data_IF_874898683508
#
_entry.id   IF_874898683508
#
_cell.length_a   1.000
_cell.length_b   1.000
_cell.length_c   1.000
_cell.angle_alpha   90.00
_cell.angle_beta   90.00
_cell.angle_gamma   90.00
#
_symmetry.space_group_name_H-M   'P 1'
#
loop_
_entity.id
_entity.type
_entity.pdbx_description
1 polymer ?
#
# COMPACT_ATOMS: atom_id res chain seq x y z
N UNK A 1 -51.49 34.40 12.26
CA UNK A 1 -50.33 33.24 13.16
C UNK A 1 -49.40 32.30 12.41
N UNK A 2 -47.91 32.67 12.16
CA UNK A 2 -47.11 32.22 12.86
C UNK A 2 -46.62 30.97 12.62
N UNK A 3 -45.70 31.07 11.52
CA UNK A 3 -44.35 30.95 11.83
C UNK A 3 -43.88 30.81 10.55
N UNK A 4 -42.50 31.46 9.85
CA UNK A 4 -41.80 31.26 9.19
C UNK A 4 -40.34 30.32 9.82
N UNK A 5 -40.11 29.28 9.34
CA UNK A 5 -38.80 28.88 9.96
C UNK A 5 -37.99 27.77 9.16
N UNK A 6 -37.33 27.75 8.39
CA UNK A 6 -35.86 26.59 8.46
C UNK A 6 -36.30 25.80 7.65
N UNK A 7 -35.34 25.91 5.99
CA UNK A 7 -34.56 24.53 5.27
C UNK A 7 -33.35 25.32 4.96
N UNK A 8 -32.23 25.50 5.38
CA UNK A 8 -31.05 26.20 5.60
C UNK A 8 -30.67 24.33 4.71
N UNK A 9 -30.66 24.50 3.19
CA UNK A 9 -30.20 23.52 2.42
C UNK A 9 -29.01 24.64 1.56
N UNK A 10 -27.39 24.26 2.21
CA UNK A 10 -26.25 24.56 1.41
C UNK A 10 -25.12 23.50 1.78
N UNK A 11 -25.05 22.19 1.26
CA UNK A 11 -23.41 22.21 0.62
C UNK A 11 -22.68 21.57 2.00
N UNK A 12 -22.87 20.13 2.21
CA UNK A 12 -21.54 19.31 2.95
C UNK A 12 -20.74 19.61 1.76
N UNK A 13 -19.59 20.19 1.72
CA UNK A 13 -18.04 20.25 1.61
C UNK A 13 -17.82 18.64 1.39
N UNK A 14 -17.44 17.95 0.98
CA UNK A 14 -16.84 16.92 1.17
C UNK A 14 -15.01 17.43 0.75
N UNK A 15 -14.77 17.67 2.12
CA UNK A 15 -13.18 18.09 1.80
C UNK A 15 -12.70 16.33 1.73
N UNK A 16 -12.02 15.98 0.28
CA UNK A 16 -11.55 15.06 -0.05
C UNK A 16 -9.60 16.05 0.32
N UNK A 17 -9.54 14.68 1.49
CA UNK A 17 -8.33 15.56 1.95
C UNK A 17 -7.13 15.67 0.93
N UNK A 18 -5.60 16.13 0.79
CA UNK A 18 -4.99 15.99 0.14
C UNK A 18 -3.98 14.07 0.32
N UNK A 19 -4.56 13.76 -0.59
CA UNK A 19 -3.63 12.90 -0.81
C UNK A 19 -2.04 13.03 -0.76
N UNK A 20 -1.42 13.43 0.54
CA UNK A 20 -0.41 14.17 0.01
C UNK A 20 0.60 13.25 -0.08
N UNK A 21 1.37 13.84 -1.38
CA UNK A 21 2.25 13.00 -1.66
C UNK A 21 3.64 13.20 -1.05
N UNK A 22 4.35 12.22 -0.74
CA UNK A 22 5.01 11.88 -0.09
C UNK A 22 5.41 10.23 0.12
N UNK A 23 6.34 10.13 1.64
CA UNK A 23 6.79 9.10 2.36
C UNK A 23 5.48 8.14 2.56
N UNK A 24 5.08 7.01 1.59
CA UNK A 24 4.30 6.39 1.80
C UNK A 24 4.31 4.91 2.58
N UNK A 25 3.97 4.50 3.39
CA UNK A 25 4.39 2.99 3.83
C UNK A 25 2.96 1.95 3.22
N UNK A 26 3.38 1.08 3.10
CA UNK A 26 2.34 0.00 1.99
C UNK A 26 2.43 -1.04 2.66
N UNK A 27 1.49 -2.46 3.00
CA UNK A 27 1.90 -3.84 3.01
C UNK A 27 1.29 -4.31 1.59
N UNK A 28 2.54 -5.47 1.28
CA UNK A 28 2.25 -5.94 0.49
C UNK A 28 2.35 -7.78 0.77
N UNK A 29 1.82 -8.88 0.18
CA UNK A 29 1.97 -9.87 0.22
C UNK A 29 1.93 -10.44 -1.16
N UNK A 30 3.07 -10.96 -0.76
CA UNK A 30 3.59 -11.99 -2.00
C UNK A 30 3.60 -13.50 -1.98
N UNK A 31 3.32 -14.35 -3.00
CA UNK A 31 2.82 -15.52 -3.42
C UNK A 31 3.35 -16.46 -4.05
N UNK A 32 3.73 -17.67 -4.47
CA UNK A 32 4.57 -18.21 -5.32
C UNK A 32 6.03 -18.84 -4.79
N UNK A 33 6.11 -18.62 -3.85
CA UNK A 33 7.48 -18.51 -3.60
C UNK A 33 8.19 -19.96 -3.21
N UNK A 34 7.84 -20.95 -4.24
CA UNK A 34 8.08 -22.29 -4.23
C UNK A 34 9.62 -22.95 -4.33
N UNK A 35 11.16 -21.69 -4.38
CA UNK A 35 12.16 -22.31 -4.34
C UNK A 35 12.58 -21.68 -3.40
N UNK A 36 13.70 -21.90 -2.41
CA UNK A 36 14.60 -22.05 -1.54
C UNK A 36 15.04 -20.23 -1.98
N UNK A 37 15.28 -19.96 -2.90
CA UNK A 37 16.01 -18.46 -3.44
C UNK A 37 14.46 -17.43 -3.60
N UNK A 38 13.35 -17.79 -3.79
CA UNK A 38 12.17 -17.04 -4.18
C UNK A 38 12.20 -15.76 -3.59
N UNK A 39 11.98 -16.12 -1.83
CA UNK A 39 12.00 -14.86 -1.31
C UNK A 39 12.30 -13.78 -1.64
N UNK A 40 14.47 -14.04 -1.72
CA UNK A 40 14.76 -13.19 -1.90
C UNK A 40 15.12 -12.78 -3.12
N UNK A 41 14.46 -13.24 -4.18
CA UNK A 41 14.33 -12.61 -5.41
C UNK A 41 13.18 -11.63 -5.70
N UNK A 42 12.04 -11.91 -4.75
CA UNK A 42 11.19 -11.16 -4.61
C UNK A 42 11.19 -9.77 -3.82
N UNK A 43 12.01 -9.81 -3.03
CA UNK A 43 12.49 -9.00 -2.10
C UNK A 43 13.11 -7.99 -3.02
N UNK A 44 14.49 -8.47 -3.84
CA UNK A 44 14.96 -7.76 -4.18
C UNK A 44 14.29 -6.89 -5.83
N UNK A 45 13.70 -7.67 -6.43
CA UNK A 45 12.66 -6.59 -7.15
C UNK A 45 11.67 -5.83 -6.96
N UNK A 46 11.35 -5.31 -5.62
CA UNK A 46 11.11 -4.75 -4.69
C UNK A 46 12.15 -3.78 -4.53
N UNK A 47 13.12 -3.81 -4.20
CA UNK A 47 14.75 -2.71 -3.24
C UNK A 47 15.04 -2.16 -4.35
N UNK A 48 15.30 -2.82 -5.99
CA UNK A 48 15.59 -2.57 -7.19
C UNK A 48 14.74 -1.02 -7.65
N UNK A 49 13.57 -0.68 -7.54
CA UNK A 49 12.90 0.35 -7.25
C UNK A 49 13.87 1.57 -6.60
N UNK A 50 14.33 2.66 -7.23
CA UNK A 50 15.18 3.38 -6.54
C UNK A 50 14.60 4.19 -4.76
N UNK A 51 13.32 4.33 -5.35
CA UNK A 51 12.52 4.82 -4.18
C UNK A 51 11.64 3.85 -3.41
N UNK A 52 11.84 2.67 -3.76
CA UNK A 52 11.03 1.56 -2.27
C UNK A 52 11.95 1.13 -1.40
N UNK A 53 11.35 1.13 -0.47
CA UNK A 53 12.38 0.36 0.58
C UNK A 53 11.83 -0.74 1.52
N UNK A 54 11.67 -1.65 1.59
CA UNK A 54 11.66 -2.92 2.72
C UNK A 54 11.85 -2.57 4.13
N UNK A 55 11.16 -2.36 4.91
CA UNK A 55 11.27 -1.77 6.49
C UNK A 55 10.91 -2.75 7.09
N UNK A 56 10.03 -3.74 7.62
CA UNK A 56 9.63 -5.34 7.42
C UNK A 56 9.50 -6.13 6.83
N UNK A 57 9.11 -6.74 7.62
CA UNK A 57 8.28 -8.20 6.64
C UNK A 57 8.35 -9.49 7.57
N UNK A 58 8.01 -10.35 6.82
CA UNK A 58 7.78 -12.09 7.54
C UNK A 58 7.87 -12.92 5.96
N UNK A 59 8.39 -14.50 6.14
CA UNK A 59 8.54 -15.33 5.42
C UNK A 59 7.94 -16.23 5.92
N UNK A 60 7.19 -17.15 5.32
CA UNK A 60 6.12 -18.49 6.15
C UNK A 60 6.57 -19.42 4.50
N UNK A 61 7.51 -20.40 5.02
CA UNK A 61 7.73 -21.13 4.28
C UNK A 61 6.91 -22.16 4.18
N UNK A 62 5.49 -22.33 4.87
CA UNK A 62 4.32 -23.60 5.14
C UNK A 62 3.58 -23.03 3.66
N UNK A 63 3.48 -21.76 3.80
CA UNK A 63 2.43 -21.01 2.85
C UNK A 63 3.26 -20.53 1.78
N UNK A 64 4.30 -20.80 1.81
CA UNK A 64 4.97 -19.90 0.30
C UNK A 64 4.96 -18.81 0.29
N UNK A 65 4.68 -17.43 0.80
CA UNK A 65 4.17 -16.61 1.19
C UNK A 65 5.48 -15.78 1.90
N UNK A 66 5.32 -14.56 1.12
CA UNK A 66 6.04 -13.18 2.37
C UNK A 66 5.21 -12.38 2.40
N UNK A 67 5.06 -11.50 3.71
CA UNK A 67 4.92 -10.28 3.77
C UNK A 67 5.83 -9.20 4.04
N UNK A 68 5.73 -7.79 2.88
CA UNK A 68 6.72 -7.00 2.71
C UNK A 68 6.19 -5.29 3.25
N UNK A 69 6.33 -5.18 4.77
CA UNK A 69 5.86 -3.54 5.00
C UNK A 69 7.28 -2.48 4.02
N UNK A 70 6.70 -1.93 2.66
CA UNK A 70 7.65 -1.37 1.98
C UNK A 70 7.14 0.48 2.24
N UNK A 71 8.53 1.08 2.46
CA UNK A 71 8.41 2.74 2.58
C UNK A 71 8.73 3.11 1.45
N UNK A 72 7.96 3.84 0.42
CA UNK A 72 8.14 4.59 -0.60
C UNK A 72 7.38 5.88 -1.16
N UNK A 73 8.69 6.76 -1.60
CA UNK A 73 8.06 8.08 -2.19
C UNK A 73 6.60 7.90 -3.45
N UNK A 74 5.70 8.26 -2.90
CA UNK A 74 4.43 7.98 -4.21
C UNK A 74 4.42 9.09 -5.28
N UNK A 75 5.10 10.21 -5.35
CA UNK A 75 5.79 10.98 -6.24
C UNK A 75 6.47 10.07 -7.06
N UNK A 76 7.55 9.23 -6.78
CA UNK A 76 8.57 8.66 -7.51
C UNK A 76 7.78 7.22 -8.17
N UNK A 77 7.43 6.38 -7.71
CA UNK A 77 6.64 5.06 -7.87
C UNK A 77 5.36 4.88 -7.34
N UNK A 78 4.82 4.14 -7.88
CA UNK A 78 2.86 3.58 -7.41
C UNK A 78 3.05 2.32 -6.70
N UNK A 79 2.18 2.27 -5.61
CA UNK A 79 1.42 0.98 -5.42
C UNK A 79 1.56 -0.16 -6.61
N UNK A 80 0.99 -0.27 -7.53
CA UNK A 80 1.05 -0.82 -8.89
C UNK A 80 2.09 -1.24 -9.09
N UNK A 81 3.33 -0.30 -9.30
CA UNK A 81 4.89 -0.64 -9.94
C UNK A 81 5.33 -1.59 -8.73
N UNK A 82 5.21 -1.68 -7.69
CA UNK A 82 5.77 -2.31 -6.73
C UNK A 82 4.72 -3.71 -6.71
N UNK A 83 3.56 -3.49 -6.61
CA UNK A 83 3.00 -5.26 -7.14
C UNK A 83 3.36 -5.52 -8.27
N UNK A 84 3.27 -5.10 -9.58
CA UNK A 84 4.37 -5.47 -11.05
C UNK A 84 5.59 -6.23 -10.13
N UNK A 85 5.93 -5.03 -10.18
CA UNK A 85 7.72 -5.32 -9.85
C UNK A 85 8.13 -7.21 -9.58
N UNK A 86 7.04 -7.55 -8.93
CA UNK A 86 7.20 -8.94 -8.29
C UNK A 86 6.70 -9.98 -9.35
N UNK A 87 5.67 -9.70 -10.17
CA UNK A 87 4.55 -10.00 -10.95
C UNK A 87 5.69 -10.72 -12.13
N UNK A 88 6.85 -9.38 -12.16
CA UNK A 88 7.65 -9.94 -13.32
C UNK A 88 8.46 -10.69 -13.49
N UNK A 89 8.85 -11.27 -12.14
CA UNK A 89 9.38 -12.86 -11.66
C UNK A 89 8.78 -14.47 -11.40
N UNK A 90 7.49 -14.07 -11.78
CA UNK A 90 6.27 -14.84 -11.09
C UNK A 90 5.82 -14.84 -9.79
N UNK A 91 5.89 -13.87 -9.24
CA UNK A 91 5.56 -13.84 -7.52
C UNK A 91 4.26 -12.82 -7.53
N UNK A 92 3.13 -13.36 -7.66
CA UNK A 92 1.78 -12.44 -7.77
C UNK A 92 1.53 -11.91 -6.13
N UNK A 93 1.50 -10.63 -6.40
CA UNK A 93 1.47 -9.82 -4.94
C UNK A 93 0.12 -8.83 -4.78
N UNK A 94 0.25 -8.83 -3.80
CA UNK A 94 -1.58 -8.34 -3.54
C UNK A 94 -1.36 -6.98 -2.58
N UNK A 95 -1.90 -5.85 -2.72
CA UNK A 95 -1.86 -5.21 -1.56
C UNK A 95 -2.38 -6.24 -0.14
N UNK A 96 -1.91 -6.28 1.22
CA UNK A 96 -2.71 -6.13 2.09
C UNK A 96 -3.17 -4.37 2.79
N UNK A 97 -4.58 -4.55 2.63
CA UNK A 97 -5.17 -3.47 3.54
C UNK A 97 -4.95 -3.87 4.95
N UNK A 98 -3.82 -2.78 5.78
CA UNK A 98 -3.74 -2.59 6.87
C UNK A 98 -4.87 -1.14 7.33
N UNK A 99 -5.37 -1.28 8.32
CA UNK A 99 -6.70 -0.03 8.32
C UNK A 99 -5.69 1.18 8.65
N UNK A 100 -6.19 2.31 7.86
CA UNK A 100 -5.68 3.75 7.67
C UNK A 100 -5.48 3.75 9.35
N UNK A 101 -4.45 4.16 9.37
CA UNK A 101 -3.87 5.34 10.32
C UNK A 101 -4.42 6.02 10.25
N UNK A 102 -5.69 6.15 10.91
CA UNK A 102 -6.29 7.52 11.58
C UNK A 102 -5.09 8.15 11.77
N UNK A 103 -4.93 9.60 11.52
CA UNK A 103 -4.17 10.57 11.83
C UNK A 103 -4.47 11.23 13.51
N UNK A 104 -3.66 10.84 14.05
CA UNK A 104 -3.93 11.33 15.80
C UNK A 104 -3.73 12.54 16.32
N UNK A 105 -4.84 12.96 16.85
CA UNK A 105 -5.34 14.02 17.00
C UNK A 105 -4.24 14.96 18.01
#
# INVERSE_FOLDING_TARGET
MKNPLYVLTTLAALIGGPALAGEQTTRIEVTGLYCSSCPYIAAQAITDIASAEIVDGFYDANLQLAQFVIQYDDEMTTLEALLSATVDFGYPATLVEEPAVEPAS
#
